data_IF_643658540324
#
_entry.id   IF_643658540324
#
_cell.length_a   1.000
_cell.length_b   1.000
_cell.length_c   1.000
_cell.angle_alpha   90.00
_cell.angle_beta   90.00
_cell.angle_gamma   90.00
#
_symmetry.space_group_name_H-M   'P 1'
#
loop_
_entity.id
_entity.type
_entity.pdbx_description
1 polymer ?
#
# COMPACT_ATOMS: atom_id res chain seq x y z
N UNK A 1 -7.49 -17.58 -15.52
CA UNK A 1 -7.52 -16.66 -15.03
C UNK A 1 -8.82 -16.03 -15.48
N UNK A 2 -9.69 -15.27 -14.53
CA UNK A 2 -10.77 -14.50 -14.98
C UNK A 2 -10.95 -13.49 -15.47
N UNK A 3 -11.62 -13.30 -16.77
CA UNK A 3 -11.34 -12.10 -16.77
C UNK A 3 -12.48 -11.07 -15.97
N UNK A 4 -12.22 -9.61 -15.80
CA UNK A 4 -12.89 -9.28 -14.87
C UNK A 4 -14.12 -9.09 -15.84
N UNK A 5 -15.03 -10.01 -15.83
CA UNK A 5 -16.75 -10.21 -15.89
C UNK A 5 -16.73 -8.97 -15.61
N UNK A 6 -17.98 -8.12 -16.41
CA UNK A 6 -17.95 -6.88 -17.00
C UNK A 6 -19.68 -6.54 -15.64
N UNK A 7 -19.34 -7.38 -14.78
CA UNK A 7 -20.97 -7.91 -14.45
C UNK A 7 -20.51 -7.41 -12.73
N UNK A 8 -19.55 -7.20 -12.01
CA UNK A 8 -19.43 -6.49 -10.61
C UNK A 8 -19.91 -5.13 -10.51
N UNK A 9 -21.28 -5.20 -9.70
CA UNK A 9 -21.88 -4.01 -9.80
C UNK A 9 -21.58 -2.98 -9.48
N UNK A 10 -21.77 -1.44 -9.79
CA UNK A 10 -21.40 -0.59 -10.16
C UNK A 10 -20.02 0.10 -10.32
N UNK A 11 -19.44 -0.58 -11.51
CA UNK A 11 -18.36 -0.72 -12.11
C UNK A 11 -18.45 0.98 -13.06
N UNK A 12 -19.50 0.58 -13.62
CA UNK A 12 -19.95 1.14 -14.83
C UNK A 12 -21.90 1.44 -14.88
N UNK A 13 -21.89 2.49 -15.58
CA UNK A 13 -23.48 2.42 -15.81
C UNK A 13 -23.72 1.93 -16.48
N UNK A 14 -22.95 2.01 -18.17
CA UNK A 14 -23.11 1.44 -19.26
C UNK A 14 -21.85 0.29 -19.40
N UNK A 15 -22.35 -0.60 -20.12
CA UNK A 15 -21.08 -1.55 -20.58
C UNK A 15 -20.15 -0.74 -21.95
N UNK A 16 -19.16 -0.61 -22.50
CA UNK A 16 -18.72 -0.32 -23.39
C UNK A 16 -19.19 -0.89 -24.51
N UNK A 17 -19.99 -2.24 -25.02
CA UNK A 17 -20.46 -2.83 -25.89
C UNK A 17 -21.80 -2.26 -26.11
N UNK A 18 -22.73 -1.49 -25.27
CA UNK A 18 -23.93 -0.69 -24.73
C UNK A 18 -23.98 0.38 -24.86
N UNK A 19 -23.00 1.81 -25.06
CA UNK A 19 -22.52 2.84 -24.69
C UNK A 19 -23.39 3.36 -26.48
N UNK A 20 -24.37 4.24 -26.43
CA UNK A 20 -24.38 4.77 -27.84
C UNK A 20 -23.67 5.98 -28.05
N UNK A 21 -23.14 6.27 -27.23
CA UNK A 21 -22.46 8.08 -27.14
C UNK A 21 -21.33 8.29 -26.33
N UNK A 22 -20.26 9.20 -27.03
CA UNK A 22 -19.33 9.56 -25.77
C UNK A 22 -19.74 10.20 -24.73
N UNK A 23 -20.72 10.42 -24.58
CA UNK A 23 -21.08 10.75 -22.85
C UNK A 23 -21.03 9.31 -22.22
N UNK A 24 -21.80 8.15 -22.68
CA UNK A 24 -21.97 7.52 -21.81
C UNK A 24 -20.69 6.47 -21.97
N UNK A 25 -19.60 6.87 -22.74
CA UNK A 25 -17.91 6.30 -23.01
C UNK A 25 -17.08 7.04 -21.84
N UNK A 26 -17.46 8.19 -21.59
CA UNK A 26 -17.05 9.33 -20.59
C UNK A 26 -17.44 8.43 -19.34
N UNK A 27 -18.69 8.33 -19.12
CA UNK A 27 -19.60 7.88 -18.08
C UNK A 27 -18.75 6.54 -16.94
N UNK A 28 -18.33 5.47 -18.06
CA UNK A 28 -17.94 4.49 -18.15
C UNK A 28 -16.34 4.56 -17.25
N UNK A 29 -15.10 5.03 -18.32
CA UNK A 29 -14.34 5.62 -17.92
C UNK A 29 -14.21 6.29 -16.02
N UNK A 30 -15.08 7.51 -16.09
CA UNK A 30 -14.82 8.48 -14.95
C UNK A 30 -15.23 7.40 -13.39
N UNK A 31 -16.15 5.77 -13.90
CA UNK A 31 -16.74 5.02 -13.50
C UNK A 31 -15.19 4.23 -12.75
N UNK A 32 -14.51 4.02 -13.39
CA UNK A 32 -13.47 3.24 -13.63
C UNK A 32 -12.57 3.99 -12.47
N UNK A 33 -12.20 5.24 -13.12
CA UNK A 33 -10.75 6.33 -12.24
C UNK A 33 -11.16 6.60 -11.29
N UNK A 34 -12.99 6.29 -10.71
CA UNK A 34 -13.06 6.69 -9.17
C UNK A 34 -12.91 5.84 -8.35
N UNK A 35 -13.24 3.95 -9.16
CA UNK A 35 -13.08 2.85 -8.52
C UNK A 35 -11.47 2.92 -8.38
N UNK A 36 -10.65 3.19 -9.31
CA UNK A 36 -9.23 3.09 -9.07
C UNK A 36 -8.32 3.92 -8.18
N UNK A 37 -9.22 5.20 -7.75
CA UNK A 37 -8.98 6.05 -6.70
C UNK A 37 -9.63 5.45 -5.39
N UNK A 38 -10.86 4.62 -5.53
CA UNK A 38 -10.86 3.75 -4.32
C UNK A 38 -10.06 3.09 -3.82
N UNK A 39 -9.22 2.37 -4.45
CA UNK A 39 -8.34 0.92 -4.15
C UNK A 39 -7.44 1.53 -3.87
N UNK A 40 -6.85 2.32 -4.33
CA UNK A 40 -5.65 3.35 -4.05
C UNK A 40 -6.02 4.07 -2.79
N UNK A 41 -6.81 4.33 -2.14
CA UNK A 41 -7.48 4.63 -0.65
C UNK A 41 -7.37 3.22 0.44
N UNK A 42 -7.56 2.34 -0.27
CA UNK A 42 -7.82 0.71 0.66
C UNK A 42 -6.48 0.83 0.77
N UNK A 43 -5.64 0.67 -0.66
CA UNK A 43 -4.13 0.11 -0.71
C UNK A 43 -3.64 1.01 0.30
N UNK A 44 -4.09 2.20 1.20
CA UNK A 44 -3.37 3.26 1.49
C UNK A 44 -3.08 2.41 3.52
N UNK A 45 -4.37 2.50 3.57
CA UNK A 45 -4.55 1.73 4.83
C UNK A 45 -3.80 0.27 5.05
N UNK A 46 -3.81 -0.63 4.17
CA UNK A 46 -2.83 -1.58 4.20
C UNK A 46 -1.61 -1.21 4.14
N UNK A 47 -0.71 -0.22 3.60
CA UNK A 47 0.52 0.62 3.56
C UNK A 47 0.51 0.62 5.60
N UNK A 48 -0.04 1.75 5.67
CA UNK A 48 -0.50 1.99 6.93
C UNK A 48 0.01 0.99 8.06
N UNK A 49 -0.95 0.10 7.60
CA UNK A 49 -0.83 -0.99 9.02
C UNK A 49 0.13 -2.00 8.60
N UNK A 50 1.32 -2.22 7.30
CA UNK A 50 2.18 -2.66 7.33
C UNK A 50 3.59 -2.06 8.14
N UNK A 51 3.32 -0.71 8.68
CA UNK A 51 4.24 0.09 9.20
C UNK A 51 4.70 -0.96 10.74
N UNK A 52 3.44 -1.46 11.35
CA UNK A 52 3.22 -2.07 12.83
C UNK A 52 4.13 -3.32 12.94
N UNK A 53 4.37 -3.93 11.58
CA UNK A 53 5.17 -5.08 11.33
C UNK A 53 6.61 -4.81 11.18
N UNK A 54 6.98 -3.72 10.79
CA UNK A 54 8.36 -3.45 10.75
C UNK A 54 9.07 -2.63 11.80
N UNK A 55 10.55 -3.42 12.36
CA UNK A 55 10.98 -3.46 13.25
C UNK A 55 11.76 -2.01 13.28
N UNK A 56 11.73 -0.89 12.70
CA UNK A 56 12.41 0.19 12.69
C UNK A 56 12.14 1.22 11.23
N UNK A 57 12.42 2.43 11.27
CA UNK A 57 12.27 3.11 9.73
C UNK A 57 13.10 3.20 8.78
N UNK A 58 14.52 2.14 9.13
CA UNK A 58 15.18 2.18 7.93
C UNK A 58 14.63 0.92 6.96
N UNK A 59 13.63 -0.11 7.70
CA UNK A 59 13.42 -1.43 7.26
C UNK A 59 12.08 -0.66 6.16
N UNK A 60 11.40 0.67 5.89
CA UNK A 60 10.39 1.19 5.28
C UNK A 60 10.80 0.95 3.99
N UNK A 61 11.63 1.37 3.35
CA UNK A 61 12.05 1.04 2.06
C UNK A 61 12.14 -0.77 1.99
N UNK A 62 11.72 -1.11 1.26
CA UNK A 62 12.00 -3.00 0.83
C UNK A 62 12.29 -3.19 -0.76
N UNK A 63 13.52 -2.68 -1.38
CA UNK A 63 13.57 -2.64 -2.32
C UNK A 63 13.79 -3.76 -3.23
N UNK A 64 13.97 -5.27 -2.67
CA UNK A 64 13.33 -6.48 -3.08
C UNK A 64 12.29 -6.87 -2.85
N UNK A 65 11.59 -6.22 -2.61
CA UNK A 65 9.72 -6.24 -2.48
C UNK A 65 9.54 -5.66 -3.41
N UNK A 66 9.60 -4.32 -3.39
CA UNK A 66 9.24 -3.62 -4.96
C UNK A 66 10.05 -3.90 -6.25
N UNK A 67 11.14 -4.45 -6.05
CA UNK A 67 11.61 -5.52 -7.65
C UNK A 67 10.12 -6.23 -8.26
N UNK A 68 10.61 -6.87 -6.89
CA UNK A 68 9.65 -8.50 -7.36
C UNK A 68 7.78 -7.70 -7.89
N UNK A 69 7.24 -7.42 -6.75
CA UNK A 69 6.19 -6.12 -6.78
C UNK A 69 6.32 -5.92 -8.59
N UNK A 70 7.21 -5.34 -8.98
CA UNK A 70 6.93 -4.86 -10.66
C UNK A 70 6.91 -5.46 -11.57
N UNK A 71 8.07 -6.72 -11.26
CA UNK A 71 7.91 -8.07 -12.12
C UNK A 71 6.55 -8.95 -12.04
N UNK A 72 5.91 -9.23 -11.04
CA UNK A 72 4.55 -9.05 -11.07
C UNK A 72 3.68 -8.36 -11.71
N UNK A 73 3.75 -7.17 -11.51
CA UNK A 73 3.09 -5.81 -11.85
C UNK A 73 3.06 -6.00 -13.62
N UNK A 74 4.32 -6.34 -14.50
CA UNK A 74 4.28 -6.01 -15.51
C UNK A 74 3.80 -7.65 -16.51
N UNK A 75 3.91 -8.83 -15.98
CA UNK A 75 3.07 -9.85 -16.18
C UNK A 75 1.77 -9.87 -16.52
N UNK A 76 1.23 -8.99 -15.40
CA UNK A 76 -0.32 -9.29 -14.87
C UNK A 76 -0.58 -8.32 -16.25
N UNK A 77 -0.05 -6.88 -16.45
CA UNK A 77 -0.28 -6.33 -17.62
C UNK A 77 0.09 -7.15 -19.09
N UNK A 78 1.07 -7.78 -18.87
CA UNK A 78 0.95 -8.18 -20.43
C UNK A 78 -0.21 -9.14 -20.49
N UNK A 79 -0.83 -10.29 -19.61
CA UNK A 79 -1.91 -11.02 -19.65
C UNK A 79 -3.48 -10.30 -19.69
N UNK A 80 -3.15 -9.10 -19.83
CA UNK A 80 -4.64 -8.42 -19.75
C UNK A 80 -4.41 -7.28 -21.33
N UNK A 81 -3.47 -7.74 -22.20
CA UNK A 81 -3.11 -7.22 -23.31
C UNK A 81 -2.59 -5.75 -23.18
N UNK A 82 -2.65 -5.24 -21.88
CA UNK A 82 -1.76 -3.49 -21.68
C UNK A 82 -0.08 -4.09 -21.65
N UNK A 83 0.53 -2.48 -21.98
CA UNK A 83 2.07 -2.84 -22.17
C UNK A 83 2.88 -2.99 -20.61
N UNK A 84 3.59 -3.72 -20.69
CA UNK A 84 4.05 -4.03 -19.40
C UNK A 84 5.28 -2.55 -18.83
N UNK A 85 5.75 -2.10 -20.18
CA UNK A 85 6.74 -1.30 -20.31
C UNK A 85 5.94 0.42 -19.58
N UNK A 86 4.77 0.45 -19.48
CA UNK A 86 3.81 1.33 -19.33
C UNK A 86 3.30 1.23 -17.74
N UNK A 87 2.48 -0.19 -17.62
CA UNK A 87 2.49 -0.40 -16.34
C UNK A 87 3.34 -0.51 -14.78
N UNK A 88 4.41 -1.21 -15.29
CA UNK A 88 5.38 -1.50 -14.12
C UNK A 88 6.05 -0.12 -13.85
N UNK A 89 6.35 0.96 -14.73
CA UNK A 89 6.45 2.08 -14.16
C UNK A 89 5.47 3.43 -13.52
N UNK A 90 4.21 2.80 -14.28
CA UNK A 90 2.78 3.92 -13.05
C UNK A 90 3.03 2.68 -11.71
N UNK A 91 2.96 1.80 -11.72
CA UNK A 91 3.24 1.24 -10.18
C UNK A 91 4.72 1.32 -9.50
N UNK A 92 5.51 2.08 -10.14
CA UNK A 92 6.94 2.32 -9.37
C UNK A 92 6.41 3.33 -9.14
N UNK A 93 5.69 4.55 -9.78
CA UNK A 93 5.94 5.46 -9.23
C UNK A 93 4.47 5.61 -7.70
N UNK A 94 3.35 4.63 -8.33
CA UNK A 94 2.16 4.25 -6.81
C UNK A 94 3.49 3.61 -5.97
N UNK A 95 4.15 2.79 -5.38
CA UNK A 95 4.83 2.32 -4.79
C UNK A 95 5.68 3.23 -3.87
N UNK A 96 6.43 4.28 -4.77
CA UNK A 96 7.09 5.47 -4.13
C UNK A 96 6.51 6.38 -3.49
N UNK A 97 5.12 7.18 -4.05
CA UNK A 97 4.50 7.79 -3.14
C UNK A 97 3.75 7.24 -1.81
N UNK A 98 3.42 5.98 -1.52
CA UNK A 98 3.27 5.41 -0.76
C UNK A 98 3.84 4.50 0.47
N UNK A 99 5.54 4.97 -0.32
CA UNK A 99 6.52 4.24 0.62
C UNK A 99 6.59 5.80 1.21
N UNK A 100 6.70 6.64 0.72
CA UNK A 100 6.66 8.29 1.66
C UNK A 100 5.57 8.29 2.34
N UNK A 101 4.51 7.78 1.74
CA UNK A 101 3.35 8.23 3.36
C UNK A 101 3.68 7.12 4.57
N UNK A 102 4.11 6.04 4.43
CA UNK A 102 4.35 5.24 5.19
C UNK A 102 5.32 5.64 5.82
N UNK A 103 6.70 6.20 5.39
CA UNK A 103 7.70 7.06 6.71
C UNK A 103 7.33 8.49 6.75
N UNK A 104 5.76 8.90 6.66
CA UNK A 104 5.31 10.40 6.99
C UNK A 104 4.59 9.50 8.43
N UNK A 105 3.41 8.48 8.27
CA UNK A 105 2.81 8.14 9.42
C UNK A 105 3.36 7.23 10.48
N UNK A 106 5.08 6.93 10.27
CA UNK A 106 6.04 6.13 11.12
C UNK A 106 5.80 6.64 12.49
N UNK A 107 5.31 5.95 13.63
CA UNK A 107 4.93 6.24 14.90
C UNK A 107 6.09 6.38 15.62
N UNK A 108 6.83 7.99 16.34
CA UNK A 108 7.78 7.63 17.11
C UNK A 108 7.81 6.65 17.83
N UNK A 109 8.37 5.30 17.33
CA UNK A 109 8.23 4.30 18.46
C UNK A 109 9.40 4.59 19.18
N UNK A 110 9.81 5.52 20.23
CA UNK A 110 10.94 5.72 20.67
C UNK A 110 10.95 4.64 21.78
N UNK A 111 11.04 3.67 21.75
CA UNK A 111 11.13 2.33 22.67
C UNK A 111 11.69 3.34 24.05
N UNK A 112 11.00 3.77 25.59
CA UNK A 112 10.76 3.84 26.39
C UNK A 112 11.99 3.11 26.91
N UNK A 113 12.83 3.00 27.35
CA UNK A 113 13.97 2.28 27.99
C UNK A 113 13.22 2.35 29.47
N UNK A 114 12.54 0.85 30.22
CA UNK A 114 12.12 1.34 31.12
C UNK A 114 13.64 0.77 31.79
N UNK A 115 14.10 2.15 32.04
CA UNK A 115 15.50 2.36 32.75
C UNK A 115 14.33 2.13 34.70
N UNK A 116 14.18 0.78 34.96
CA UNK A 116 14.23 1.03 36.25
C UNK A 116 15.61 0.88 37.40
N UNK A 117 15.64 1.66 37.49
CA UNK A 117 16.70 1.92 38.60
C UNK A 117 16.01 2.72 40.17
N UNK A 118 15.88 1.49 40.65
CA UNK A 118 15.98 1.59 42.06
C UNK A 118 16.05 0.15 42.80
N UNK A 119 17.08 -0.02 43.50
CA UNK A 119 17.18 -1.14 44.34
C UNK A 119 18.94 -2.09 45.04
N UNK A 120 19.66 -0.52 45.26
CA UNK A 120 21.16 -1.05 45.92
C UNK A 120 20.88 0.05 46.88
N UNK A 121 20.74 -0.39 48.24
CA UNK A 121 21.52 0.36 49.58
C UNK A 121 21.59 -0.64 50.39
N UNK A 122 22.51 -1.21 50.10
CA UNK A 122 23.19 -1.83 50.98
C UNK A 122 23.97 -1.16 52.09
N UNK A 123 23.42 -0.80 53.05
CA UNK A 123 24.54 -0.61 54.36
C UNK A 123 24.11 -1.48 56.02
N UNK A 124 25.67 -2.05 56.02
CA UNK A 124 25.62 -2.85 57.18
C UNK A 124 26.14 -2.62 59.01
N UNK A 125 25.94 -2.63 59.90
CA UNK A 125 26.34 -2.97 61.03
C UNK A 125 25.00 -2.64 62.07
N UNK A 126 25.01 -3.72 62.84
CA UNK A 126 25.93 -4.58 63.91
C UNK A 126 25.45 -4.22 65.30
N UNK A 127 25.23 -4.96 66.31
CA UNK A 127 25.02 -4.79 67.71
C UNK A 127 23.79 -4.92 68.47
N UNK A 128 22.98 -5.87 68.29
CA UNK A 128 22.65 -6.28 70.16
C UNK A 128 21.93 -7.51 69.96
#
# INVERSE_FOLDING_TARGET
MSRLTHDEPGLHPVLPDDARSLDDIREGIDGIDRRMIELLALRLDYVQRAADFKPDLASVPAPERVRAMLDDRAEWAASLGLSSDFIAPLFAQVSEWFIRQQVAHWPDRNPVTRESKSGTTSASGVDN
#
